data_IF_355700304928
#
_entry.id   IF_355700304928
#
_cell.length_a   1.000
_cell.length_b   1.000
_cell.length_c   1.000
_cell.angle_alpha   90.00
_cell.angle_beta   90.00
_cell.angle_gamma   90.00
#
_symmetry.space_group_name_H-M   'P 1'
#
loop_
_entity.id
_entity.type
_entity.pdbx_description
1 polymer ?
#
# COMPACT_ATOMS: atom_id res chain seq x y z
N UNK A 1 18.58 -21.79 -7.10
CA UNK A 1 17.98 -21.54 -6.08
C UNK A 1 17.83 -20.25 -5.87
N UNK A 2 16.99 -19.59 -5.66
CA UNK A 2 16.71 -18.40 -5.22
C UNK A 2 16.37 -17.45 -4.04
N UNK A 3 17.33 -17.01 -3.82
CA UNK A 3 17.48 -16.34 -1.87
C UNK A 3 16.25 -14.92 -1.98
N UNK A 4 15.40 -15.41 -0.92
CA UNK A 4 14.53 -14.35 -0.91
C UNK A 4 15.45 -13.67 0.44
N UNK A 5 15.29 -11.80 0.49
CA UNK A 5 16.04 -11.46 1.02
C UNK A 5 14.90 -9.94 1.77
N UNK A 6 13.51 -10.57 2.19
CA UNK A 6 12.37 -10.05 2.65
C UNK A 6 12.85 -8.71 3.74
N UNK A 7 13.57 -9.51 4.65
CA UNK A 7 14.16 -8.66 5.75
C UNK A 7 14.96 -7.36 5.29
N UNK A 8 15.88 -7.49 4.47
CA UNK A 8 16.66 -6.92 3.78
C UNK A 8 15.99 -5.76 2.79
N UNK A 9 15.38 -6.11 2.10
CA UNK A 9 14.48 -4.99 1.97
C UNK A 9 13.40 -4.39 2.44
N UNK A 10 12.74 -4.61 3.30
CA UNK A 10 12.39 -3.99 4.40
C UNK A 10 12.99 -2.53 5.27
N UNK A 11 14.32 -3.11 5.73
CA UNK A 11 15.17 -2.28 6.32
C UNK A 11 16.26 -1.28 5.07
N UNK A 12 16.00 -1.82 4.17
CA UNK A 12 16.26 -0.59 3.32
C UNK A 12 15.14 0.07 2.59
N UNK A 13 14.03 0.04 2.49
CA UNK A 13 13.20 0.85 2.30
C UNK A 13 12.68 1.73 3.48
N UNK A 14 12.61 1.33 4.90
CA UNK A 14 12.74 2.15 5.84
C UNK A 14 14.15 2.98 6.18
N UNK A 15 15.16 2.87 5.83
CA UNK A 15 16.30 3.97 5.84
C UNK A 15 16.04 4.68 4.19
N UNK A 16 15.07 4.57 3.34
CA UNK A 16 15.38 5.08 2.12
C UNK A 16 17.05 4.82 1.27
N UNK A 17 17.28 3.94 1.32
CA UNK A 17 18.55 3.70 1.00
C UNK A 17 18.48 2.94 -0.49
N UNK A 18 18.90 3.78 -1.69
CA UNK A 18 19.43 2.95 -2.81
C UNK A 18 19.12 1.35 -3.10
N UNK A 19 18.12 0.66 -3.89
CA UNK A 19 18.02 -0.60 -4.12
C UNK A 19 19.66 -1.13 -4.58
N UNK A 20 20.12 -0.31 -5.03
CA UNK A 20 22.00 -0.81 -5.93
C UNK A 20 22.85 -1.22 -4.75
N UNK A 21 22.33 -0.17 -3.48
CA UNK A 21 23.45 -0.12 -2.39
C UNK A 21 23.10 -1.15 -1.39
N UNK A 22 22.04 -1.59 -1.65
CA UNK A 22 21.37 -2.75 -0.85
C UNK A 22 21.88 -4.13 -1.20
N UNK A 23 21.73 -4.21 -2.34
CA UNK A 23 22.04 -4.95 -3.25
C UNK A 23 23.59 -5.20 -3.41
N UNK A 24 24.79 -4.56 -3.03
CA UNK A 24 25.53 -4.17 -2.97
C UNK A 24 26.36 -4.63 -1.52
N UNK A 25 25.25 -4.61 -0.74
CA UNK A 25 25.67 -5.00 1.05
C UNK A 25 25.28 -6.27 0.98
N UNK A 26 24.00 -7.03 0.38
CA UNK A 26 24.08 -7.97 0.45
C UNK A 26 24.54 -9.11 -0.04
N UNK A 27 25.05 -8.58 -1.26
CA UNK A 27 26.16 -9.43 -2.14
C UNK A 27 27.22 -9.59 -1.40
N UNK A 28 27.83 -8.55 -0.56
CA UNK A 28 29.22 -8.48 0.00
C UNK A 28 29.06 -9.60 1.09
N UNK A 29 27.38 -9.46 1.89
CA UNK A 29 27.82 -10.28 3.05
C UNK A 29 27.82 -11.92 2.66
N UNK A 30 26.64 -12.01 1.51
CA UNK A 30 26.45 -13.62 0.99
C UNK A 30 27.85 -13.62 0.61
N UNK A 31 29.12 -13.20 0.18
CA UNK A 31 30.49 -13.56 -0.37
C UNK A 31 31.13 -13.41 0.61
N UNK A 32 31.15 -12.70 2.16
CA UNK A 32 31.67 -13.11 3.37
C UNK A 32 31.23 -14.76 4.13
N UNK A 33 30.16 -14.96 3.92
CA UNK A 33 29.37 -15.77 4.52
C UNK A 33 29.31 -16.63 3.49
N UNK A 34 30.57 -17.05 2.46
CA UNK A 34 30.99 -18.07 1.38
C UNK A 34 29.76 -18.60 0.13
N UNK A 35 28.58 -17.97 0.46
CA UNK A 35 27.51 -18.91 -0.43
C UNK A 35 27.56 -18.32 -1.52
N UNK A 36 28.46 -16.91 -1.68
CA UNK A 36 29.01 -16.68 -3.27
C UNK A 36 30.42 -16.45 -3.23
N UNK A 37 30.76 -17.58 -4.46
CA UNK A 37 32.14 -17.66 -4.41
C UNK A 37 32.72 -17.17 -5.71
N UNK A 38 33.93 -16.62 -6.45
CA UNK A 38 34.19 -16.12 -7.53
C UNK A 38 34.10 -17.53 -8.84
N UNK A 39 33.52 -18.55 -8.28
CA UNK A 39 32.86 -20.10 -9.50
C UNK A 39 31.76 -19.82 -9.21
N UNK A 40 30.74 -19.71 -8.19
CA UNK A 40 29.42 -19.86 -7.77
C UNK A 40 29.00 -18.22 -7.63
N UNK A 41 28.17 -17.63 -8.66
CA UNK A 41 27.76 -16.55 -8.65
C UNK A 41 26.26 -16.47 -8.59
N UNK A 42 25.32 -17.75 -8.88
CA UNK A 42 24.11 -17.71 -8.95
C UNK A 42 23.07 -16.87 -7.45
N UNK A 43 23.87 -16.57 -6.35
CA UNK A 43 23.62 -15.68 -4.93
C UNK A 43 23.56 -14.56 -5.39
N UNK A 44 24.07 -14.19 -6.08
CA UNK A 44 24.46 -12.80 -6.14
C UNK A 44 23.05 -12.09 -6.45
N UNK A 45 23.36 -11.19 -5.44
CA UNK A 45 22.11 -10.01 -4.73
C UNK A 45 22.27 -9.17 -5.84
N UNK A 46 21.35 -8.72 -6.99
CA UNK A 46 21.66 -7.55 -8.38
C UNK A 46 20.14 -7.02 -7.74
N UNK A 47 20.07 -5.61 -8.39
CA UNK A 47 18.99 -4.38 -7.92
C UNK A 47 17.67 -5.05 -9.02
N UNK A 48 17.53 -6.08 -9.73
CA UNK A 48 16.66 -6.28 -10.10
C UNK A 48 16.14 -7.66 -9.33
N UNK A 49 16.81 -8.67 -9.32
CA UNK A 49 16.38 -9.76 -8.03
C UNK A 49 15.59 -8.79 -6.60
N UNK A 50 16.16 -7.33 -6.05
CA UNK A 50 15.86 -6.67 -4.80
C UNK A 50 14.78 -6.20 -5.24
N UNK A 51 14.68 -5.49 -6.57
CA UNK A 51 12.91 -4.80 -7.38
C UNK A 51 12.22 -5.67 -7.62
N UNK A 52 12.35 -7.30 -7.67
CA UNK A 52 11.15 -8.08 -7.57
C UNK A 52 10.90 -8.73 -6.05
N UNK A 53 11.21 -9.24 -5.00
CA UNK A 53 11.05 -9.03 -3.65
C UNK A 53 10.50 -7.52 -3.71
N UNK A 54 11.02 -6.85 -4.23
CA UNK A 54 10.05 -5.46 -2.71
C UNK A 54 8.69 -5.64 -3.69
N UNK A 55 8.61 -5.67 -4.79
CA UNK A 55 7.54 -6.00 -5.56
C UNK A 55 6.28 -6.91 -5.02
N UNK A 56 6.67 -8.38 -4.34
CA UNK A 56 6.23 -9.23 -3.74
C UNK A 56 5.85 -8.52 -2.10
N UNK A 57 6.53 -7.88 -1.26
CA UNK A 57 6.43 -7.81 -0.28
C UNK A 57 5.35 -6.67 -0.34
N UNK A 58 5.60 -5.68 -1.24
CA UNK A 58 4.44 -4.45 -1.34
C UNK A 58 2.69 -4.84 -1.29
N UNK A 59 2.82 -5.82 -2.58
CA UNK A 59 1.80 -7.07 -2.55
C UNK A 59 1.26 -7.12 -1.58
N UNK A 60 2.12 -7.73 -1.24
CA UNK A 60 1.43 -8.81 0.32
C UNK A 60 1.40 -8.26 1.29
N UNK A 61 1.52 -7.12 1.90
CA UNK A 61 1.11 -5.82 2.77
C UNK A 61 0.01 -5.02 2.16
N UNK A 62 -0.29 -4.89 0.48
CA UNK A 62 -1.43 -4.78 -0.12
C UNK A 62 -2.53 -5.27 0.59
N UNK A 63 -2.36 -6.62 0.24
CA UNK A 63 -3.10 -7.50 0.72
C UNK A 63 -3.82 -7.67 2.16
N UNK A 64 -2.47 -7.79 2.51
CA UNK A 64 -3.20 -7.42 4.81
C UNK A 64 -3.71 -6.36 4.71
N UNK A 65 -3.32 -5.25 3.86
CA UNK A 65 -4.07 -3.93 4.58
C UNK A 65 -5.53 -4.01 4.19
N UNK A 66 -5.52 -4.25 2.48
CA UNK A 66 -7.38 -4.88 2.34
C UNK A 66 -7.58 -5.51 3.27
N UNK A 67 -7.32 -7.31 3.55
CA UNK A 67 -7.62 -7.87 4.31
C UNK A 67 -8.35 -6.92 5.76
N UNK A 68 -7.39 -6.34 6.46
CA UNK A 68 -7.66 -5.96 7.87
C UNK A 68 -9.16 -4.55 7.27
N UNK A 69 -8.53 -3.75 6.61
CA UNK A 69 -9.77 -2.62 6.06
C UNK A 69 -11.17 -3.49 5.69
N UNK A 70 -10.88 -4.75 5.06
CA UNK A 70 -12.76 -5.30 5.18
C UNK A 70 -12.82 -6.14 6.29
N UNK A 71 -11.78 -6.65 7.51
CA UNK A 71 -12.13 -7.31 8.51
C UNK A 71 -12.95 -6.13 9.92
N UNK A 72 -12.52 -4.75 9.43
CA UNK A 72 -13.10 -3.55 10.17
C UNK A 72 -14.62 -3.86 10.16
N UNK A 73 -15.43 -3.76 10.58
CA UNK A 73 -16.83 -3.30 10.62
C UNK A 73 -16.97 -1.99 10.15
N UNK A 74 -17.47 -1.60 9.04
CA UNK A 74 -18.02 -0.36 8.74
C UNK A 74 -18.84 -0.10 10.04
N UNK A 75 -18.88 0.78 10.91
CA UNK A 75 -19.58 0.76 12.10
C UNK A 75 -21.03 1.28 11.69
N UNK A 76 -20.93 2.55 10.70
CA UNK A 76 -22.35 3.31 10.20
C UNK A 76 -21.96 4.44 9.20
N UNK A 77 -23.08 4.16 8.51
CA UNK A 77 -22.89 5.51 7.42
C UNK A 77 -24.18 6.54 8.59
N UNK A 78 -23.43 7.67 8.25
CA UNK A 78 -24.34 8.82 8.98
C UNK A 78 -24.71 9.34 7.98
N UNK A 79 -25.88 9.77 7.78
CA UNK A 79 -26.76 11.16 7.62
C UNK A 79 -26.63 12.25 8.53
N UNK A 80 -25.69 12.98 8.32
CA UNK A 80 -25.37 14.68 9.07
C UNK A 80 -26.76 15.47 8.76
N UNK A 81 -28.18 14.90 8.19
CA UNK A 81 -29.19 15.53 7.45
C UNK A 81 -28.85 17.31 6.71
N UNK A 82 -27.74 17.37 6.15
CA UNK A 82 -26.82 18.69 5.26
C UNK A 82 -27.33 17.76 4.35
N UNK A 83 -28.40 18.54 3.30
CA UNK A 83 -28.96 18.59 2.16
C UNK A 83 -28.53 19.61 0.48
N UNK A 84 -27.20 19.40 0.67
CA UNK A 84 -26.03 19.76 -0.40
C UNK A 84 -27.12 20.17 -1.73
N UNK A 85 -26.51 21.07 -2.41
CA UNK A 85 -27.22 21.05 -3.66
C UNK A 85 -26.50 20.66 -4.98
N UNK A 86 -26.06 19.51 -5.01
CA UNK A 86 -25.52 18.58 -6.23
C UNK A 86 -26.37 19.52 -7.54
N UNK A 87 -25.56 19.25 -8.42
CA UNK A 87 -25.59 19.18 -10.18
C UNK A 87 -25.84 17.99 -10.42
N UNK A 88 -27.05 17.08 -10.39
CA UNK A 88 -26.77 15.94 -11.52
C UNK A 88 -27.17 16.12 -12.51
N UNK A 89 -25.75 14.52 -13.11
CA UNK A 89 -26.27 14.78 -15.33
C UNK A 89 -26.96 13.89 -15.62
N UNK A 90 -28.10 13.91 -15.60
CA UNK A 90 -29.33 13.53 -16.20
C UNK A 90 -29.28 12.78 -17.86
N UNK A 91 -29.28 11.44 -18.28
CA UNK A 91 -29.01 11.32 -19.83
C UNK A 91 -30.77 11.35 -20.11
N UNK A 92 -31.25 11.74 -21.03
CA UNK A 92 -32.48 11.12 -21.76
C UNK A 92 -32.16 11.07 -23.12
N UNK A 93 -32.59 10.27 -23.60
CA UNK A 93 -32.37 9.76 -25.00
C UNK A 93 -30.58 9.56 -25.06
N UNK A 94 -30.43 10.74 -26.06
CA UNK A 94 -28.95 11.10 -26.41
C UNK A 94 -28.19 12.55 -26.21
N UNK A 95 -28.88 13.29 -24.88
CA UNK A 95 -28.43 14.06 -24.72
C UNK A 95 -28.39 14.26 -22.88
N UNK A 96 -27.59 15.12 -22.32
CA UNK A 96 -27.26 15.15 -21.62
C UNK A 96 -28.02 16.98 -20.89
N UNK A 97 -28.60 16.33 -19.51
CA UNK A 97 -29.07 17.57 -18.93
C UNK A 97 -28.74 17.56 -17.48
N UNK A 98 -28.35 18.79 -17.10
CA UNK A 98 -27.94 19.05 -15.64
C UNK A 98 -29.02 19.43 -15.30
N UNK A 99 -29.11 18.88 -13.85
CA UNK A 99 -30.68 19.82 -12.56
C UNK A 99 -29.81 19.79 -11.63
N UNK A 100 -30.02 20.69 -10.82
CA UNK A 100 -29.97 20.89 -9.33
C UNK A 100 -30.90 20.11 -8.46
N UNK A 101 -29.81 18.84 -8.07
CA UNK A 101 -31.12 18.38 -7.12
C UNK A 101 -30.12 18.49 -5.67
N UNK A 102 -31.06 18.73 -4.87
CA UNK A 102 -30.36 18.31 -2.98
C UNK A 102 -30.53 17.07 -2.49
N UNK A 103 -29.36 16.35 -2.50
CA UNK A 103 -28.99 15.32 -2.23
C UNK A 103 -28.16 15.22 -0.67
N UNK A 104 -28.33 14.49 -0.07
CA UNK A 104 -28.11 13.87 1.36
C UNK A 104 -26.39 14.13 1.71
N UNK A 105 -25.72 14.57 2.17
CA UNK A 105 -24.47 14.14 2.49
C UNK A 105 -24.00 12.88 2.90
N UNK A 106 -23.10 12.15 2.42
CA UNK A 106 -22.77 10.77 3.39
C UNK A 106 -21.67 11.04 4.41
N UNK A 107 -21.47 10.88 5.26
CA UNK A 107 -20.60 10.87 6.48
C UNK A 107 -20.01 9.39 6.61
N UNK A 108 -18.46 9.17 6.00
CA UNK A 108 -18.19 7.65 5.81
C UNK A 108 -17.40 7.49 7.27
N UNK A 109 -17.90 6.78 8.90
CA UNK A 109 -17.37 7.47 9.66
C UNK A 109 -16.28 5.92 9.96
N UNK A 110 -15.18 6.49 10.01
CA UNK A 110 -14.07 5.05 9.97
C UNK A 110 -12.95 5.51 11.32
N UNK A 111 -13.43 4.59 12.34
CA UNK A 111 -12.40 4.48 13.68
C UNK A 111 -12.85 6.01 14.22
N UNK A 112 -13.50 5.35 15.44
CA UNK A 112 -13.18 6.58 16.82
C UNK A 112 -12.04 5.73 17.36
N UNK A 113 -11.11 6.24 17.24
CA UNK A 113 -10.17 6.18 18.35
C UNK A 113 -10.84 7.60 19.14
N UNK A 114 -11.12 6.93 20.58
CA UNK A 114 -11.56 7.46 21.83
C UNK A 114 -10.71 8.27 21.85
N UNK A 115 -10.40 10.03 21.78
CA UNK A 115 -9.86 10.89 22.40
C UNK A 115 -10.92 11.53 23.12
N UNK A 116 -11.13 10.62 24.09
CA UNK A 116 -11.95 11.04 25.42
C UNK A 116 -10.94 12.43 26.01
N UNK A 117 -11.83 13.52 25.44
CA UNK A 117 -10.99 14.75 26.01
C UNK A 117 -11.39 14.73 27.70
N UNK A 118 -10.77 14.37 28.60
CA UNK A 118 -10.49 14.79 29.78
C UNK A 118 -9.94 16.56 29.96
N UNK A 119 -11.24 17.07 30.39
CA UNK A 119 -10.92 18.30 31.16
C UNK A 119 -9.84 19.14 30.73
#
# INVERSE_FOLDING_TARGET
>A
MRLGLPSTVVVGDLFGVSDRAVAAVASSVLHDVGLITSNNSDLVVDGNKLRREKAKIRKDLKFQALSEAQALPLKGLYFDGRKDSALIEERVDTKRYTRKAKENIYVLLKNWVHVTLLI
#
